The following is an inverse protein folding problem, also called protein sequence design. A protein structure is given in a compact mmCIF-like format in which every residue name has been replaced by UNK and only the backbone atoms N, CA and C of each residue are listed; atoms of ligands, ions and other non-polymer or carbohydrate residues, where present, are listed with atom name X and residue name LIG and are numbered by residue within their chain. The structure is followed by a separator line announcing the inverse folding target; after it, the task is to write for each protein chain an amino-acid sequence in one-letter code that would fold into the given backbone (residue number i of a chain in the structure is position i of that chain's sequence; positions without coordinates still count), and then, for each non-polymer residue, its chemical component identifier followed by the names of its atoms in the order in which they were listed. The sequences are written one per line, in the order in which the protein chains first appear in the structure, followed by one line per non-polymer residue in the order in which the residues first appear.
data_IF_167140265772
#
_entry.id   IF_167140265772
#
_cell.length_a   1.000
_cell.length_b   1.000
_cell.length_c   1.000
_cell.angle_alpha   90.00
_cell.angle_beta   90.00
_cell.angle_gamma   90.00
#
_symmetry.space_group_name_H-M   'P 1'
#
loop_
_entity.id
_entity.type
_entity.pdbx_description
1 polymer ?
#
# COMPACT_ATOMS: atom_id res chain seq x y z
N UNK A 1 6.19 12.35 33.73
CA UNK A 1 6.33 11.08 32.79
C UNK A 1 4.84 10.23 32.06
N UNK A 2 3.48 10.69 32.54
CA UNK A 2 2.52 10.06 31.60
C UNK A 2 2.65 10.74 30.11
N UNK A 3 2.99 12.11 29.74
CA UNK A 3 2.73 12.80 28.49
C UNK A 3 3.97 12.00 27.83
N UNK A 4 4.89 11.49 28.11
CA UNK A 4 6.22 11.39 27.48
C UNK A 4 5.93 9.88 27.29
N UNK A 5 5.19 8.69 27.44
CA UNK A 5 5.29 7.42 27.71
C UNK A 5 3.73 7.28 26.55
N UNK A 6 2.88 8.11 26.40
CA UNK A 6 1.59 8.72 25.27
C UNK A 6 1.93 9.22 24.15
N UNK A 7 3.19 9.70 24.00
CA UNK A 7 3.91 10.50 22.76
C UNK A 7 4.47 8.65 22.30
N UNK A 8 5.12 8.43 23.23
CA UNK A 8 6.14 7.30 22.17
C UNK A 8 5.28 6.24 22.13
N UNK A 9 4.15 6.01 22.43
CA UNK A 9 3.22 4.93 22.19
C UNK A 9 2.34 5.14 21.12
N UNK A 10 2.69 6.75 20.79
CA UNK A 10 1.92 6.85 19.69
C UNK A 10 2.65 6.71 18.49
N UNK A 11 4.17 7.38 18.67
CA UNK A 11 4.89 6.75 17.73
C UNK A 11 5.03 5.52 17.29
N UNK A 12 5.26 4.64 18.01
CA UNK A 12 5.19 3.15 18.17
C UNK A 12 4.09 2.44 16.98
N UNK A 13 2.78 3.21 17.92
CA UNK A 13 1.23 2.56 17.11
C UNK A 13 1.82 3.35 15.75
N UNK A 14 2.06 4.47 14.86
CA UNK A 14 2.37 4.85 13.94
C UNK A 14 3.16 3.93 13.14
N UNK A 15 4.64 3.54 13.83
CA UNK A 15 5.33 2.80 13.33
C UNK A 15 4.94 1.62 12.46
N UNK A 16 3.97 1.27 12.93
CA UNK A 16 3.81 -0.29 13.21
C UNK A 16 2.40 -0.26 12.55
N UNK A 17 1.36 0.63 12.23
CA UNK A 17 0.35 1.03 11.30
C UNK A 17 0.88 1.18 9.79
N UNK A 18 1.88 2.25 9.95
CA UNK A 18 2.49 2.41 8.32
C UNK A 18 3.08 1.29 7.96
N UNK A 19 3.74 0.40 8.67
CA UNK A 19 4.34 -0.98 8.23
C UNK A 19 3.45 -2.00 7.72
N UNK A 20 1.88 -1.89 8.80
CA UNK A 20 0.63 -2.58 8.07
C UNK A 20 0.34 -2.42 6.99
N UNK A 21 -0.11 -1.04 6.43
CA UNK A 21 -0.67 -0.41 5.69
C UNK A 21 0.55 -0.67 4.27
N UNK A 22 1.85 -0.85 4.62
CA UNK A 22 2.74 -0.72 3.47
C UNK A 22 2.87 -2.19 3.33
N UNK A 23 3.02 -3.13 3.84
CA UNK A 23 2.89 -4.65 3.79
C UNK A 23 1.84 -4.91 3.22
N UNK A 24 0.19 -4.68 3.41
CA UNK A 24 -0.80 -4.68 2.72
C UNK A 24 -1.07 -4.35 1.59
N UNK A 25 -0.54 -2.84 1.10
CA UNK A 25 -0.50 -2.63 -0.22
C UNK A 25 0.33 -3.21 -1.27
N UNK A 26 1.61 -3.49 -0.59
CA UNK A 26 2.65 -4.43 -1.34
C UNK A 26 2.23 -5.60 -1.78
N UNK A 27 1.56 -6.48 -0.43
CA UNK A 27 0.25 -7.96 -0.50
C UNK A 27 -1.17 -7.67 -1.73
N UNK A 28 -1.63 -6.07 -1.90
CA UNK A 28 -2.69 -6.22 -3.24
C UNK A 28 -2.19 -6.06 -4.00
N UNK A 29 -1.14 -5.40 -4.33
CA UNK A 29 -0.27 -4.68 -5.65
C UNK A 29 0.21 -6.34 -6.01
N UNK A 30 1.00 -6.87 -5.42
CA UNK A 30 1.58 -8.30 -5.84
C UNK A 30 -0.04 -9.62 -6.55
N UNK A 31 -0.78 -9.15 -5.11
CA UNK A 31 -2.29 -10.18 -5.66
C UNK A 31 -2.98 -9.58 -7.27
N UNK A 32 -2.94 -7.68 -7.36
CA UNK A 32 -3.42 -7.86 -8.63
C UNK A 32 -2.30 -8.07 -9.69
N UNK A 33 -0.44 -7.80 -9.79
CA UNK A 33 -0.13 -8.18 -10.79
C UNK A 33 -0.08 -10.22 -11.05
N UNK A 34 -0.69 -10.75 -10.05
CA UNK A 34 -0.30 -12.09 -10.16
C UNK A 34 -1.80 -12.40 -11.15
N UNK A 35 -2.99 -11.46 -11.07
CA UNK A 35 -4.17 -11.68 -11.45
C UNK A 35 -4.41 -10.77 -12.70
N UNK A 36 -3.32 -10.07 -13.10
CA UNK A 36 -3.44 -9.77 -14.21
C UNK A 36 -2.83 -10.58 -15.13
N UNK A 37 -1.60 -11.27 -14.84
CA UNK A 37 -0.70 -12.07 -15.84
C UNK A 37 -1.71 -13.46 -15.73
N UNK A 38 -2.08 -13.82 -14.89
CA UNK A 38 -3.41 -15.35 -15.54
C UNK A 38 -4.32 -14.82 -16.19
N UNK A 39 -5.14 -13.57 -15.95
CA UNK A 39 -5.54 -13.32 -17.22
C UNK A 39 -5.75 -12.96 -18.32
N UNK A 40 -4.10 -12.26 -18.31
CA UNK A 40 -3.39 -11.91 -19.66
C UNK A 40 -3.43 -13.47 -20.09
N UNK A 41 -2.99 -14.31 -19.57
CA UNK A 41 -2.26 -15.92 -20.20
C UNK A 41 -3.49 -16.76 -20.46
N UNK A 42 -4.76 -16.13 -19.95
CA UNK A 42 -6.03 -17.17 -20.26
C UNK A 42 -6.73 -16.22 -21.32
N UNK A 43 -6.38 -15.49 -21.85
CA UNK A 43 -6.86 -14.09 -22.72
C UNK A 43 -8.33 -13.63 -22.30
N UNK A 44 -8.44 -13.57 -20.97
CA UNK A 44 -9.59 -13.17 -20.38
C UNK A 44 -9.36 -11.75 -20.30
N UNK A 45 -8.29 -11.35 -20.23
CA UNK A 45 -7.96 -9.45 -20.30
C UNK A 45 -6.73 -9.35 -21.42
N UNK A 46 -7.01 -7.84 -21.91
CA UNK A 46 -6.57 -7.33 -23.24
C UNK A 46 -4.66 -6.93 -22.28
N UNK A 47 -4.19 -6.81 -23.07
CA UNK A 47 -2.32 -6.60 -22.79
C UNK A 47 -2.53 -4.95 -22.21
N UNK A 48 -3.05 -4.19 -22.88
CA UNK A 48 -3.98 -2.42 -22.63
C UNK A 48 -4.66 -2.71 -21.62
N UNK A 49 -5.44 -3.40 -21.08
CA UNK A 49 -6.07 -3.40 -19.45
C UNK A 49 -5.49 -4.04 -18.36
N UNK A 50 -4.29 -4.80 -19.14
CA UNK A 50 -3.21 -5.36 -17.97
C UNK A 50 -1.89 -4.29 -17.36
N UNK A 51 -1.69 -3.30 -18.41
CA UNK A 51 -0.95 -2.34 -18.43
C UNK A 51 -1.47 -0.98 -17.50
N UNK A 52 -2.93 -0.67 -17.56
CA UNK A 52 -3.66 0.00 -17.29
C UNK A 52 -3.44 -0.41 -15.34
N UNK A 53 -4.14 -1.56 -15.47
CA UNK A 53 -4.22 -1.98 -13.95
C UNK A 53 -3.06 -1.99 -13.50
N UNK A 54 -1.75 -2.79 -13.84
CA UNK A 54 -0.32 -2.46 -12.97
C UNK A 54 -0.30 -1.15 -13.24
N UNK A 55 -0.46 0.19 -13.67
CA UNK A 55 -0.26 1.41 -13.66
C UNK A 55 -0.99 2.25 -12.18
N UNK A 56 -2.38 1.81 -11.97
CA UNK A 56 -3.08 2.01 -10.83
C UNK A 56 -2.74 1.40 -10.08
N UNK A 57 -2.21 0.23 -10.17
CA UNK A 57 -1.38 -0.66 -9.09
C UNK A 57 -0.77 -0.11 -7.98
N UNK A 58 0.32 0.88 -9.23
CA UNK A 58 1.05 1.35 -8.71
C UNK A 58 1.41 2.77 -7.87
N UNK A 59 -0.07 3.65 -8.44
CA UNK A 59 -0.32 5.06 -8.67
C UNK A 59 -1.09 4.73 -6.88
N UNK A 60 -1.95 4.04 -6.66
CA UNK A 60 -2.90 3.50 -5.37
C UNK A 60 -1.85 3.25 -4.42
N UNK A 61 -0.34 2.30 -4.15
CA UNK A 61 0.46 1.83 -3.46
C UNK A 61 1.07 3.01 -3.22
N UNK A 62 1.30 3.83 -3.87
CA UNK A 62 2.07 5.67 -4.07
C UNK A 62 1.33 6.27 -3.00
N UNK A 63 0.28 6.33 -3.42
CA UNK A 63 -0.27 7.33 -2.38
C UNK A 63 -0.98 6.64 -1.21
N UNK A 64 -1.23 5.45 -1.17
CA UNK A 64 -1.56 5.06 0.30
C UNK A 64 -0.10 5.34 1.57
N UNK A 65 1.13 4.77 0.57
CA UNK A 65 2.17 4.95 1.60
C UNK A 65 2.52 6.40 2.00
N UNK A 66 2.05 7.25 1.13
CA UNK A 66 2.83 8.87 1.01
C UNK A 66 1.43 9.51 2.22
N UNK A 67 -0.01 8.65 2.29
CA UNK A 67 -1.15 9.16 3.18
C UNK A 67 -0.51 8.32 4.36
N UNK A 68 -0.18 7.15 4.55
CA UNK A 68 0.55 6.81 5.93
C UNK A 68 1.55 7.83 6.27
N UNK A 69 2.86 7.75 5.27
CA UNK A 69 3.94 9.21 5.32
C UNK A 69 3.51 10.44 6.30
N UNK A 70 2.86 11.06 5.35
CA UNK A 70 1.86 12.11 5.85
C UNK A 70 1.50 12.41 7.49
N UNK A 71 0.14 11.35 7.94
CA UNK A 71 0.07 10.87 8.65
C UNK A 71 1.21 10.57 10.18
N UNK A 72 1.96 9.76 10.23
CA UNK A 72 3.24 9.89 10.38
C UNK A 72 3.52 11.28 10.75
N UNK A 73 3.74 11.92 10.10
CA UNK A 73 5.04 13.32 10.37
C UNK A 73 4.09 14.42 10.65
N UNK A 74 3.05 14.82 10.05
CA UNK A 74 2.29 16.45 11.08
C UNK A 74 1.17 15.45 12.17
N UNK A 75 1.47 15.55 13.56
CA UNK A 75 1.34 15.67 14.69
C UNK A 75 2.56 14.89 15.10
#
# INVERSE_FOLDING_TARGET
MKQNEEKEREKVSRETLGKFFYDLARTCFAAMIIGAIVGFFKKDVSGEVCVVLVTVGIFSTTAFASVGYYILKHK
#
